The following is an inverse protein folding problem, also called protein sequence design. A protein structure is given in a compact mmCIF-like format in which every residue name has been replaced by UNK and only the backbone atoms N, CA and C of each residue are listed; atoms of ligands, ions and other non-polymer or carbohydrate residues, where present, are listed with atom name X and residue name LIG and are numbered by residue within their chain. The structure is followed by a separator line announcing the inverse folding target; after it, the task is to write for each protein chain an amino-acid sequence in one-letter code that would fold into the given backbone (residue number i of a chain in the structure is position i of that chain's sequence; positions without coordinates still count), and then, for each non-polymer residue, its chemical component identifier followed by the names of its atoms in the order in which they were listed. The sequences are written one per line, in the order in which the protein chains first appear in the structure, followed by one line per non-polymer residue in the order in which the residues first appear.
data_IF_617560008548
#
_entry.id   IF_617560008548
#
_cell.length_a   1.000
_cell.length_b   1.000
_cell.length_c   1.000
_cell.angle_alpha   90.00
_cell.angle_beta   90.00
_cell.angle_gamma   90.00
#
_symmetry.space_group_name_H-M   'P 1'
#
loop_
_entity.id
_entity.type
_entity.pdbx_description
1 polymer ?
#
# COMPACT_ATOMS: atom_id res chain seq x y z
N UNK A 1 19.93 -7.96 -0.83
CA UNK A 1 18.98 -7.01 -1.00
C UNK A 1 19.63 -6.07 -0.21
N UNK A 2 19.52 -4.81 -0.82
CA UNK A 2 20.00 -3.41 -0.36
C UNK A 2 18.94 -3.47 1.93
N UNK A 3 20.01 -4.08 2.74
CA UNK A 3 18.81 -4.20 3.83
C UNK A 3 18.11 -3.36 4.49
N UNK A 4 18.56 -1.77 4.08
CA UNK A 4 17.70 -0.49 4.46
C UNK A 4 16.06 -0.71 4.03
N UNK A 5 16.24 -1.15 2.55
CA UNK A 5 14.50 -1.15 1.66
C UNK A 5 14.27 -2.51 2.12
N UNK A 6 15.05 -3.25 2.76
CA UNK A 6 13.30 -4.42 3.22
C UNK A 6 13.48 -4.13 4.74
N UNK A 7 14.22 -3.29 5.46
CA UNK A 7 14.09 -2.92 6.92
C UNK A 7 13.01 -1.84 6.47
N UNK A 8 12.88 -0.92 5.70
CA UNK A 8 11.87 -0.28 5.63
C UNK A 8 10.24 -0.76 5.33
N UNK A 9 10.57 -1.66 4.42
CA UNK A 9 9.55 -2.60 3.92
C UNK A 9 8.56 -3.22 5.14
N UNK A 10 9.36 -3.86 6.20
CA UNK A 10 8.75 -4.42 7.74
C UNK A 10 8.58 -3.15 8.30
N UNK A 11 8.90 -2.16 8.84
CA UNK A 11 8.50 -0.73 9.20
C UNK A 11 6.99 -0.46 8.96
N UNK A 12 6.85 0.25 7.77
CA UNK A 12 5.66 0.08 6.97
C UNK A 12 4.90 -1.16 7.61
N UNK A 13 5.21 -2.36 6.94
CA UNK A 13 3.99 -3.50 7.40
C UNK A 13 3.62 -3.69 9.17
N UNK A 14 4.49 -3.19 9.64
CA UNK A 14 4.72 -3.19 11.31
C UNK A 14 3.42 -2.03 11.63
N UNK A 15 3.35 -1.03 10.66
CA UNK A 15 2.65 0.01 10.96
C UNK A 15 0.88 -0.14 10.77
N UNK A 16 1.33 -0.92 9.64
CA UNK A 16 -0.55 -0.85 9.28
C UNK A 16 -0.67 -2.32 9.82
N UNK A 17 0.06 -3.31 10.51
CA UNK A 17 -0.34 -4.23 11.41
C UNK A 17 -0.66 -3.77 12.97
N UNK A 18 -0.32 -2.98 13.03
CA UNK A 18 -0.37 -2.19 14.64
C UNK A 18 -1.54 -1.17 14.17
N UNK A 19 -1.78 -0.62 13.28
CA UNK A 19 -3.14 0.29 12.77
C UNK A 19 -4.33 -0.81 12.73
N UNK A 20 -4.41 -2.06 12.48
CA UNK A 20 -5.26 -2.93 12.07
C UNK A 20 -5.40 -3.66 13.50
N UNK A 21 -4.87 -3.83 14.26
CA UNK A 21 -4.91 -4.18 15.81
C UNK A 21 -5.97 -3.48 16.29
N UNK A 22 -5.52 -2.52 16.50
CA UNK A 22 -6.14 -1.46 16.82
C UNK A 22 -7.96 -1.05 16.52
N UNK A 23 -8.05 -1.86 15.48
CA UNK A 23 -9.90 -1.75 14.91
C UNK A 23 -10.52 -2.40 16.08
N UNK A 24 -11.59 -1.86 16.57
CA UNK A 24 -12.69 -2.31 17.79
C UNK A 24 -13.49 -3.22 16.88
N UNK A 25 -13.89 -4.23 17.23
CA UNK A 25 -14.51 -5.32 17.09
C UNK A 25 -15.85 -4.39 16.04
N UNK A 26 -16.63 -3.79 16.91
CA UNK A 26 -17.59 -3.20 16.54
C UNK A 26 -17.35 -2.18 15.44
N UNK A 27 -16.58 -1.56 15.19
CA UNK A 27 -15.78 -0.92 13.95
C UNK A 27 -15.52 -1.33 12.60
N UNK A 28 -15.30 -2.65 12.60
CA UNK A 28 -15.58 -3.01 11.05
C UNK A 28 -16.44 -2.64 9.97
N UNK A 29 -17.86 -2.63 10.34
CA UNK A 29 -18.71 -1.93 9.12
C UNK A 29 -18.96 -0.23 9.25
N UNK A 30 -17.91 0.29 9.88
CA UNK A 30 -17.75 1.67 9.72
C UNK A 30 -17.13 2.47 9.00
N UNK A 31 -17.45 3.73 8.51
CA UNK A 31 -16.64 3.95 7.25
C UNK A 31 -15.09 4.11 7.17
N UNK A 32 -14.47 4.01 6.37
CA UNK A 32 -13.08 3.88 6.76
C UNK A 32 -12.15 4.65 5.55
N UNK A 33 -12.83 4.82 4.25
CA UNK A 33 -12.42 5.58 3.01
C UNK A 33 -13.15 5.88 2.24
N UNK A 34 -13.86 6.87 1.85
CA UNK A 34 -14.94 7.55 0.87
C UNK A 34 -16.05 6.12 1.17
N UNK A 35 -16.36 5.59 0.55
CA UNK A 35 -17.44 4.47 0.63
C UNK A 35 -17.27 3.25 0.91
N UNK A 36 -15.73 3.12 1.37
CA UNK A 36 -14.76 1.65 2.12
C UNK A 36 -15.65 1.91 3.48
N UNK A 37 -15.33 0.77 4.07
CA UNK A 37 -15.60 0.51 5.52
C UNK A 37 -14.61 -0.02 5.35
N UNK A 38 -14.20 0.15 7.06
CA UNK A 38 -12.70 -0.29 7.58
C UNK A 38 -12.20 -1.87 7.09
N UNK A 39 -12.91 -2.69 7.01
CA UNK A 39 -13.27 -3.70 6.68
C UNK A 39 -12.79 -3.72 5.27
N UNK A 40 -13.52 -3.10 4.07
CA UNK A 40 -12.85 -2.82 3.00
C UNK A 40 -11.41 -2.34 2.64
N UNK A 41 -11.10 -1.37 3.86
CA UNK A 41 -9.73 -0.74 4.25
C UNK A 41 -8.65 -1.32 4.37
N UNK A 42 -8.89 -2.22 5.55
CA UNK A 42 -7.76 -3.39 5.55
C UNK A 42 -7.75 -4.20 4.95
N UNK A 43 -8.90 -4.61 4.05
CA UNK A 43 -8.67 -6.02 2.52
C UNK A 43 -7.80 -5.30 1.41
N UNK A 44 -7.83 -3.63 1.42
CA UNK A 44 -7.42 -3.52 0.32
C UNK A 44 -6.28 -3.06 0.75
N UNK A 45 -5.38 -2.15 1.89
CA UNK A 45 -4.34 -2.29 2.32
C UNK A 45 -3.40 -3.97 2.85
N UNK A 46 -3.62 -4.75 3.18
CA UNK A 46 -3.45 -6.62 2.62
C UNK A 46 -2.52 -6.50 1.48
N UNK A 47 -3.43 -6.13 0.23
CA UNK A 47 -2.77 -6.33 -0.76
C UNK A 47 -1.62 -6.05 -1.14
N UNK A 48 -1.15 -4.87 -0.16
CA UNK A 48 0.24 -4.58 -0.36
C UNK A 48 1.28 -5.49 0.08
N UNK A 49 0.48 -6.40 0.50
CA UNK A 49 1.69 -7.69 1.24
C UNK A 49 1.19 -8.94 0.33
N UNK A 50 -0.38 -9.07 0.09
CA UNK A 50 -0.14 -10.12 -0.62
C UNK A 50 0.37 -10.38 -2.29
N UNK A 51 0.10 -9.30 -3.02
CA UNK A 51 0.96 -9.14 -4.18
C UNK A 51 2.40 -9.21 -4.06
N UNK A 52 3.08 -8.72 -3.04
CA UNK A 52 4.23 -9.15 -3.04
C UNK A 52 4.58 -10.30 -3.32
N UNK A 53 4.15 -11.45 -2.38
CA UNK A 53 4.22 -12.97 -2.67
C UNK A 53 3.63 -13.64 -3.51
N UNK A 54 2.45 -12.86 -4.37
CA UNK A 54 1.79 -13.31 -5.63
C UNK A 54 3.07 -13.36 -6.73
N UNK A 55 3.43 -11.75 -7.02
CA UNK A 55 4.09 -11.68 -8.18
C UNK A 55 5.90 -12.13 -8.19
N UNK A 56 6.41 -12.54 -7.27
CA UNK A 56 7.40 -13.14 -6.49
C UNK A 56 7.32 -14.46 -6.85
N UNK A 57 6.15 -15.57 -6.54
CA UNK A 57 6.38 -16.55 -6.54
C UNK A 57 5.45 -17.36 -8.09
N UNK A 58 4.69 -16.64 -8.38
CA UNK A 58 3.72 -16.74 -9.94
C UNK A 58 3.78 -15.34 -10.50
N UNK A 59 4.81 -15.02 -11.35
CA UNK A 59 4.95 -13.78 -11.96
C UNK A 59 4.26 -13.84 -13.43
N UNK A 60 3.13 -12.72 -12.90
CA UNK A 60 2.00 -12.20 -14.42
C UNK A 60 2.77 -11.31 -15.25
N UNK A 61 2.40 -11.49 -16.57
CA UNK A 61 2.96 -10.86 -18.11
C UNK A 61 2.31 -10.02 -17.36
N UNK A 62 2.65 -8.23 -18.20
CA UNK A 62 1.96 -7.07 -18.51
C UNK A 62 0.57 -7.63 -19.03
N UNK A 63 -0.65 -6.80 -19.16
CA UNK A 63 -1.74 -6.70 -19.39
C UNK A 63 -1.36 -5.81 -20.53
N UNK A 64 -2.00 -6.07 -21.56
CA UNK A 64 -1.65 -5.58 -22.82
C UNK A 64 -2.72 -4.31 -22.95
N UNK A 65 -2.33 -3.25 -23.93
CA UNK A 65 -3.21 -1.98 -23.91
C UNK A 65 -5.02 -2.61 -24.68
N UNK A 66 -5.56 -1.25 -23.69
CA UNK A 66 -6.92 -1.95 -23.49
C UNK A 66 -7.41 -3.06 -22.27
N UNK A 67 -6.59 -3.36 -22.00
CA UNK A 67 -6.90 -3.77 -20.87
C UNK A 67 -8.01 -3.32 -19.69
N UNK A 68 -8.93 -4.47 -19.22
CA UNK A 68 -10.15 -3.45 -18.30
C UNK A 68 -9.18 -3.56 -16.89
N UNK A 69 -7.67 -4.55 -16.89
CA UNK A 69 -7.67 -4.62 -15.74
C UNK A 69 -7.60 -3.07 -14.77
N UNK A 70 -7.48 -2.12 -14.76
CA UNK A 70 -7.51 -0.87 -13.87
C UNK A 70 -8.41 -0.56 -14.13
N UNK A 71 -9.65 -0.71 -14.43
CA UNK A 71 -11.21 -0.21 -14.26
C UNK A 71 -11.25 -0.50 -13.10
N UNK A 72 -12.07 0.95 -12.86
CA UNK A 72 -12.73 0.88 -11.90
C UNK A 72 -13.54 -0.10 -11.02
N UNK A 73 -14.34 -0.64 -12.11
CA UNK A 73 -15.08 -2.10 -12.00
C UNK A 73 -14.22 -3.49 -11.08
N UNK A 74 -13.16 -3.24 -12.07
CA UNK A 74 -11.93 -4.28 -11.65
C UNK A 74 -11.18 -4.15 -10.40
N UNK A 75 -10.95 -2.88 -10.05
CA UNK A 75 -10.46 -2.26 -8.44
C UNK A 75 -11.27 -2.86 -7.41
N UNK A 76 -12.81 -2.61 -7.98
CA UNK A 76 -13.79 -2.83 -6.45
C UNK A 76 -13.87 -4.44 -6.54
N UNK A 77 -13.82 -4.97 -7.54
CA UNK A 77 -13.98 -6.33 -7.72
C UNK A 77 -12.95 -6.97 -6.79
N UNK A 78 -11.98 -6.98 -6.82
CA UNK A 78 -10.31 -7.32 -6.22
C UNK A 78 -10.20 -6.70 -4.90
N UNK A 79 -11.12 -5.63 -4.46
CA UNK A 79 -11.04 -5.08 -3.30
C UNK A 79 -12.27 -6.02 -1.91
N UNK A 80 -13.25 -6.42 -3.23
CA UNK A 80 -14.49 -7.86 -2.27
C UNK A 80 -13.65 -9.27 -2.53
N UNK A 81 -12.66 -8.91 -3.15
CA UNK A 81 -12.07 -10.62 -2.87
C UNK A 81 -11.11 -10.59 -2.04
N UNK A 82 -10.07 -9.59 -1.35
CA UNK A 82 -9.13 -9.25 -0.94
C UNK A 82 -10.10 -9.55 0.67
N UNK A 83 -11.48 -8.47 0.82
CA UNK A 83 -11.63 -8.87 1.84
C UNK A 83 -12.24 -10.35 2.39
N UNK A 84 -12.90 -11.05 1.44
CA UNK A 84 -13.27 -12.32 1.87
C UNK A 84 -12.01 -13.03 2.51
N UNK A 85 -11.24 -12.76 1.43
CA UNK A 85 -9.40 -13.59 1.63
C UNK A 85 -9.09 -13.44 3.47
N UNK A 86 -9.56 -12.26 3.82
CA UNK A 86 -9.33 -11.94 5.45
C UNK A 86 -9.93 -13.20 6.36
N UNK A 87 -11.26 -13.67 5.83
CA UNK A 87 -12.10 -14.29 6.36
C UNK A 87 -12.45 -13.96 7.96
N UNK A 88 -12.68 -15.42 8.42
CA UNK A 88 -13.35 -14.73 10.09
C UNK A 88 -12.58 -14.00 11.40
N UNK A 89 -10.93 -13.72 10.92
CA UNK A 89 -10.20 -13.05 11.43
C UNK A 89 -9.50 -11.84 10.95
N UNK A 90 -9.65 -11.14 10.48
CA UNK A 90 -9.15 -10.14 9.80
C UNK A 90 -7.83 -9.49 10.33
N UNK A 91 -7.55 -9.58 11.73
CA UNK A 91 -6.28 -9.34 12.45
C UNK A 91 -5.75 -10.36 12.15
N UNK A 92 -5.63 -11.58 12.39
CA UNK A 92 -4.70 -12.92 12.98
C UNK A 92 -4.25 -12.86 11.50
N UNK A 93 -5.14 -12.78 10.08
CA UNK A 93 -5.22 -12.87 8.62
C UNK A 93 -4.11 -11.82 8.27
N UNK A 94 -3.84 -11.10 8.72
CA UNK A 94 -3.37 -9.56 7.99
C UNK A 94 -1.94 -9.78 9.28
N UNK A 95 -1.69 -10.23 10.32
CA UNK A 95 -0.29 -10.64 11.17
C UNK A 95 -0.16 -11.62 10.88
N UNK A 96 -0.87 -12.42 10.26
CA UNK A 96 0.02 -14.03 9.57
C UNK A 96 0.88 -13.64 8.31
N UNK A 97 -0.13 -12.96 7.10
CA UNK A 97 0.28 -12.29 6.31
C UNK A 97 1.83 -11.36 5.80
N UNK A 98 1.29 -10.46 6.76
CA UNK A 98 3.30 -9.74 7.04
C UNK A 98 3.86 -10.33 7.42
N UNK A 99 3.63 -11.44 8.78
CA UNK A 99 5.28 -11.98 9.20
C UNK A 99 5.78 -13.02 8.02
N UNK A 100 4.57 -13.38 6.94
CA UNK A 100 5.07 -14.67 5.86
C UNK A 100 6.11 -13.54 4.41
N UNK A 101 5.03 -12.62 4.53
CA UNK A 101 5.86 -11.74 3.26
C UNK A 101 6.82 -11.13 3.56
N UNK A 102 7.70 -10.44 5.14
CA UNK A 102 8.20 -10.64 5.50
C UNK A 102 9.93 -10.80 5.16
N UNK A 103 9.51 -12.21 5.79
CA UNK A 103 10.29 -13.22 5.69
C UNK A 103 10.61 -13.50 4.16
N UNK A 104 9.38 -13.43 3.02
CA UNK A 104 10.12 -13.67 1.98
C UNK A 104 10.61 -12.49 1.42
N UNK A 105 10.65 -11.11 1.68
CA UNK A 105 11.14 -10.22 1.55
C UNK A 105 12.37 -10.28 1.86
N UNK A 106 12.79 -10.67 3.11
CA UNK A 106 14.33 -10.67 3.34
C UNK A 106 14.91 -12.04 3.14
N UNK A 107 14.70 -13.16 2.03
CA UNK A 107 15.34 -13.85 1.85
C UNK A 107 15.54 -13.56 0.24
N UNK A 108 14.62 -13.44 -0.12
CA UNK A 108 14.72 -13.03 -1.69
C UNK A 108 15.81 -11.84 -2.21
N UNK A 109 16.82 -12.32 -3.37
CA UNK A 109 17.58 -10.97 -3.67
C UNK A 109 16.84 -9.76 -4.39
N UNK A 110 17.31 -8.32 -4.34
CA UNK A 110 17.20 -7.48 -4.48
C UNK A 110 16.58 -7.55 -6.08
N UNK A 111 16.87 -7.97 -6.79
CA UNK A 111 17.37 -8.16 -8.34
C UNK A 111 16.30 -9.00 -8.88
N UNK A 112 15.70 -10.14 -8.33
CA UNK A 112 14.81 -10.84 -8.16
C UNK A 112 13.54 -10.32 -8.57
N UNK A 113 12.79 -11.08 -10.24
CA UNK A 113 11.93 -10.83 -10.96
C UNK A 113 10.49 -10.49 -10.43
N UNK A 114 9.92 -9.26 -10.19
CA UNK A 114 8.33 -9.47 -10.18
C UNK A 114 7.82 -9.07 -11.25
N UNK A 115 6.58 -9.93 -11.51
CA UNK A 115 6.33 -10.35 -12.61
C UNK A 115 4.28 -9.77 -12.25
N UNK A 116 4.25 -8.28 -12.55
CA UNK A 116 3.05 -7.83 -12.31
C UNK A 116 1.53 -7.53 -13.29
N UNK A 117 0.99 -7.53 -13.63
CA UNK A 117 0.05 -6.86 -14.73
C UNK A 117 0.26 -5.37 -15.07
N UNK A 118 0.69 -4.63 -14.42
CA UNK A 118 1.10 -3.08 -14.50
C UNK A 118 2.29 -3.63 -15.26
N UNK A 119 3.35 -4.39 -15.15
CA UNK A 119 4.77 -4.06 -15.46
C UNK A 119 5.58 -5.74 -14.96
N UNK A 120 6.70 -6.04 -15.77
CA UNK A 120 8.07 -6.75 -15.02
C UNK A 120 9.07 -6.05 -14.68
N UNK A 121 9.65 -6.24 -13.37
CA UNK A 121 10.14 -5.07 -12.62
C UNK A 121 11.40 -6.30 -11.95
N UNK A 122 12.11 -5.50 -11.29
CA UNK A 122 13.16 -6.08 -9.82
C UNK A 122 11.65 -5.68 -8.29
N UNK A 123 12.45 -6.82 -7.36
CA UNK A 123 11.97 -6.73 -6.52
C UNK A 123 12.15 -5.42 -5.67
N UNK A 124 13.54 -5.04 -5.87
CA UNK A 124 13.78 -3.59 -5.27
C UNK A 124 13.14 -2.31 -6.05
N UNK A 125 12.76 -2.74 -7.38
CA UNK A 125 11.97 -1.24 -8.01
C UNK A 125 10.11 -1.77 -7.98
N UNK A 126 10.10 -2.83 -6.75
CA UNK A 126 8.33 -2.74 -6.35
C UNK A 126 8.03 -2.90 -5.55
N UNK A 127 9.35 -2.50 -4.36
CA UNK A 127 8.85 -2.44 -3.24
C UNK A 127 8.84 -1.33 -2.62
N UNK A 128 9.10 -0.14 -3.55
CA UNK A 128 8.79 1.31 -3.04
C UNK A 128 7.18 1.67 -3.02
N UNK A 129 6.67 1.26 -3.80
CA UNK A 129 5.01 1.39 -4.34
C UNK A 129 4.59 0.17 -3.15
N UNK A 130 4.84 -0.59 -2.26
CA UNK A 130 4.48 -1.72 -1.42
C UNK A 130 3.96 -0.74 -0.48
N UNK A 131 5.48 -0.14 -0.03
CA UNK A 131 5.58 0.77 1.49
C UNK A 131 4.61 2.04 0.85
N UNK A 132 4.27 2.47 0.31
CA UNK A 132 4.06 3.69 0.31
C UNK A 132 1.88 3.10 0.26
N UNK A 133 1.76 1.81 -0.45
CA UNK A 133 0.73 1.68 -0.01
C UNK A 133 0.26 1.07 1.90
N UNK A 134 1.01 0.66 1.96
CA UNK A 134 0.90 0.23 3.45
C UNK A 134 0.74 1.19 4.27
N UNK A 135 1.98 1.89 4.38
CA UNK A 135 1.90 3.46 5.04
C UNK A 135 0.59 4.53 4.81
N UNK A 136 0.12 4.88 3.45
CA UNK A 136 -0.92 5.65 3.15
C UNK A 136 -2.14 4.97 3.76
N UNK A 137 -2.90 4.09 3.42
CA UNK A 137 -3.92 3.15 4.36
C UNK A 137 -3.53 2.79 5.37
N UNK A 138 -2.46 2.53 6.10
CA UNK A 138 -2.31 2.88 7.61
C UNK A 138 -2.78 3.92 7.95
N UNK A 139 -2.41 5.02 7.55
CA UNK A 139 -2.74 6.14 7.63
C UNK A 139 -4.24 6.58 7.80
N UNK A 140 -4.70 5.94 6.67
CA UNK A 140 -6.46 5.91 6.50
C UNK A 140 -7.01 5.71 7.40
N UNK A 141 -6.44 4.11 8.15
CA UNK A 141 -6.87 3.18 9.20
C UNK A 141 -6.88 4.46 10.56
N UNK A 142 -5.60 4.91 10.71
CA UNK A 142 -5.64 5.94 12.21
C UNK A 142 -6.22 6.60 11.83
N UNK A 143 -6.88 7.81 11.01
CA UNK A 143 -7.59 8.82 10.60
C UNK A 143 -9.00 8.53 10.78
N UNK A 144 -9.65 6.91 10.10
CA UNK A 144 -10.75 6.37 10.13
C UNK A 144 -11.17 5.83 11.85
N UNK A 145 -10.19 5.72 12.70
CA UNK A 145 -10.30 5.21 14.02
C UNK A 145 -9.99 6.14 15.11
N UNK A 146 -9.84 7.63 14.69
CA UNK A 146 -9.19 8.92 15.66
C UNK A 146 -7.69 7.76 16.25
N UNK A 147 -7.42 7.26 15.63
CA UNK A 147 -5.72 6.61 17.10
C UNK A 147 -4.97 7.23 16.17
N UNK A 148 -3.83 7.95 17.44
CA UNK A 148 -2.26 8.23 17.72
C UNK A 148 -1.79 7.39 17.65
N UNK A 149 -1.50 6.53 15.97
CA UNK A 149 -0.14 5.59 15.63
C UNK A 149 0.71 6.59 14.65
N UNK A 150 1.35 6.51 15.17
CA UNK A 150 2.99 7.51 14.50
C UNK A 150 2.99 6.53 12.65
N UNK A 151 3.50 6.64 12.13
CA UNK A 151 3.46 5.90 10.91
C UNK A 151 5.21 6.18 11.02
N UNK A 152 6.16 5.58 10.44
CA UNK A 152 7.50 5.34 10.79
C UNK A 152 8.01 6.13 9.34
N UNK A 153 9.11 6.98 10.30
CA UNK A 153 9.73 8.06 9.17
C UNK A 153 10.33 7.26 7.76
N UNK A 154 11.11 5.78 8.49
CA UNK A 154 12.04 5.31 6.91
C UNK A 154 10.67 5.04 5.70
N UNK A 155 9.83 5.15 6.60
CA UNK A 155 8.43 4.48 5.40
C UNK A 155 7.36 5.78 4.62
N UNK A 156 7.41 6.55 5.71
CA UNK A 156 6.97 8.19 5.27
C UNK A 156 8.22 8.31 4.37
N UNK A 157 9.35 8.48 4.06
CA UNK A 157 10.28 9.12 3.64
C UNK A 157 10.04 8.44 1.80
N UNK A 158 9.83 7.14 2.47
CA UNK A 158 10.21 6.36 0.55
C UNK A 158 8.61 6.60 0.37
N UNK A 159 7.44 6.51 0.98
CA UNK A 159 6.30 6.51 0.55
C UNK A 159 6.06 8.54 -0.20
N UNK A 160 6.71 9.36 0.43
CA UNK A 160 6.85 10.72 -0.09
C UNK A 160 7.67 11.10 -1.64
N UNK A 161 8.94 9.82 -1.88
CA UNK A 161 9.72 9.72 -2.96
C UNK A 161 9.04 8.82 -3.82
N UNK A 162 8.35 7.83 -3.63
CA UNK A 162 7.34 7.11 -4.46
C UNK A 162 6.30 7.97 -5.33
N UNK A 163 5.56 9.08 -4.42
CA UNK A 163 4.51 9.58 -4.40
C UNK A 163 5.33 10.91 -5.66
N UNK A 164 6.33 11.54 -5.40
CA UNK A 164 6.67 12.66 -6.25
C UNK A 164 6.81 12.27 -7.27
N UNK A 165 7.05 11.08 -8.11
CA UNK A 165 7.17 10.69 -9.67
C UNK A 165 6.13 11.10 -10.07
N UNK A 166 5.09 10.52 -10.12
CA UNK A 166 3.75 10.68 -10.81
C UNK A 166 3.47 12.53 -10.49
N UNK A 167 3.49 12.86 -9.29
CA UNK A 167 3.25 14.49 -9.47
C UNK A 167 4.02 15.24 -10.52
N UNK A 168 5.27 14.91 -10.47
CA UNK A 168 5.93 15.50 -11.86
C UNK A 168 5.73 14.70 -13.26
N UNK A 169 5.43 13.99 -13.13
CA UNK A 169 5.38 13.30 -14.28
C UNK A 169 4.15 14.05 -15.22
N UNK A 170 2.61 14.32 -14.00
CA UNK A 170 1.52 14.88 -14.25
C UNK A 170 1.55 16.63 -14.01
N UNK A 171 2.77 17.19 -14.22
CA UNK A 171 3.22 18.79 -14.34
C UNK A 171 2.29 19.39 -12.77
N UNK A 172 2.57 18.55 -12.12
CA UNK A 172 1.85 18.95 -10.39
C UNK A 172 3.29 19.29 -9.54
N UNK A 173 4.28 19.03 -9.77
CA UNK A 173 5.81 19.07 -9.26
C UNK A 173 5.67 20.19 -8.59
N UNK A 174 5.99 21.15 -9.64
CA UNK A 174 6.00 22.64 -8.70
C UNK A 174 4.93 23.38 -7.98
N UNK A 175 3.86 22.54 -7.78
CA UNK A 175 2.78 22.96 -6.88
C UNK A 175 2.66 22.40 -5.55
N UNK A 176 3.51 21.15 -5.71
CA UNK A 176 3.69 20.00 -4.61
C UNK A 176 4.84 20.55 -4.10
N UNK A 177 6.09 21.18 -4.87
CA UNK A 177 7.07 21.46 -3.86
C UNK A 177 7.13 22.91 -3.29
N UNK A 178 6.54 23.70 -3.96
CA UNK A 178 5.89 25.25 -3.07
C UNK A 178 5.10 24.71 -1.94
N UNK A 179 4.33 24.09 -2.43
CA UNK A 179 3.42 23.67 -0.93
C UNK A 179 4.39 22.97 0.48
N UNK A 180 4.76 22.09 -0.25
CA UNK A 180 5.82 21.30 1.18
C UNK A 180 6.87 22.18 1.85
N UNK A 181 7.09 23.49 1.07
CA UNK A 181 8.19 24.57 1.56
C UNK A 181 7.12 25.94 1.98
N UNK A 182 5.83 25.33 2.18
CA UNK A 182 5.36 26.56 3.08
C UNK A 182 4.96 28.10 1.84
N UNK A 183 4.67 27.75 0.59
CA UNK A 183 4.59 28.73 -0.39
C UNK A 183 3.57 29.00 -0.93
N UNK A 184 2.48 27.80 -1.33
CA UNK A 184 1.27 27.92 -1.68
C UNK A 184 0.61 26.77 -0.87
N UNK A 185 -0.54 26.64 -0.78
CA UNK A 185 -1.72 25.85 -0.74
C UNK A 185 -1.93 24.93 -1.76
N UNK A 186 -1.64 23.20 -1.27
CA UNK A 186 -2.41 22.82 -2.15
C UNK A 186 -4.23 23.01 -2.56
N UNK A 187 -4.56 22.56 -3.45
CA UNK A 187 -5.63 23.08 -3.66
C UNK A 187 -6.93 21.39 -3.32
N UNK A 188 -7.91 21.54 -2.84
CA UNK A 188 -9.20 20.47 -2.63
C UNK A 188 -8.95 19.62 -3.80
N UNK A 189 -8.72 18.38 -3.05
CA UNK A 189 -8.49 17.38 -4.41
C UNK A 189 -7.43 16.86 -5.01
N UNK A 190 -6.30 18.04 -4.40
CA UNK A 190 -4.79 17.48 -5.27
C UNK A 190 -4.15 16.49 -4.87
N UNK A 191 -3.73 15.09 -6.11
CA UNK A 191 -3.41 14.07 -5.73
C UNK A 191 -2.64 13.72 -6.67
N UNK A 192 -1.82 12.44 -6.54
CA UNK A 192 -1.00 11.85 -7.09
C UNK A 192 -1.41 10.96 -7.89
N UNK A 193 -2.36 10.49 -8.01
CA UNK A 193 -3.36 9.33 -8.65
C UNK A 193 -4.41 9.90 -8.65
#
# INVERSE_FOLDING_TARGET
MDGQLADTYEAASAFFVQATQAVPDTAWGSVGLGDWTVLDLVGHGNRAHTTVEEYLLSPQPPVGPGSDYFSEARINERAREAVLALGNDPKGTVVSTAARVIALVRSTPADATVGSPARTTTLAEYLPSRIAELTVHGLDLTNALGTEIAAPQPALLESLRFVAVPLVKQGKGELALLALSGRAPLPPGFSAY
#
